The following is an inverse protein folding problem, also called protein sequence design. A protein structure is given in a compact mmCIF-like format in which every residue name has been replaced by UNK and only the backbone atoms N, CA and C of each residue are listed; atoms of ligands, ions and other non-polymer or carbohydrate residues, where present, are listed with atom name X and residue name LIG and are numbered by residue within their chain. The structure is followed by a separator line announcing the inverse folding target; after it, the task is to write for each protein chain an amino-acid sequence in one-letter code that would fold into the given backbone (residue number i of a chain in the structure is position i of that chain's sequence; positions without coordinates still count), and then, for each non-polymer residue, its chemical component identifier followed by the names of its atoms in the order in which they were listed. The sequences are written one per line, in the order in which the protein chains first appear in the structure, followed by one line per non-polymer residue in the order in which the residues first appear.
data_IF_788850409295
#
_entry.id   IF_788850409295
#
_cell.length_a   1.000
_cell.length_b   1.000
_cell.length_c   1.000
_cell.angle_alpha   90.00
_cell.angle_beta   90.00
_cell.angle_gamma   90.00
#
_symmetry.space_group_name_H-M   'P 1'
#
loop_
_entity.id
_entity.type
_entity.pdbx_description
1 polymer ?
#
# COMPACT_ATOMS: atom_id res chain seq x y z
N UNK A 1 -31.68 -7.11 0.22
CA UNK A 1 -31.19 -6.74 -0.76
C UNK A 1 -31.97 -7.97 -1.72
N UNK A 2 -32.25 -7.98 -2.94
CA UNK A 2 -32.58 -8.49 -4.17
C UNK A 2 -31.66 -9.11 -4.74
N UNK A 3 -31.63 -10.67 -5.15
CA UNK A 3 -30.49 -11.23 -5.88
C UNK A 3 -30.44 -10.47 -7.49
N UNK A 4 -29.26 -9.60 -7.71
CA UNK A 4 -29.00 -8.94 -8.99
C UNK A 4 -28.02 -10.20 -9.99
N UNK A 5 -28.30 -10.89 -10.87
CA UNK A 5 -26.86 -11.57 -11.53
C UNK A 5 -26.29 -10.83 -12.05
N UNK A 6 -24.88 -11.04 -12.42
CA UNK A 6 -23.97 -10.79 -13.27
C UNK A 6 -24.19 -11.40 -14.68
N UNK A 7 -25.01 -11.86 -14.95
CA UNK A 7 -25.42 -13.16 -16.51
C UNK A 7 -24.32 -14.11 -16.30
N UNK A 8 -23.73 -14.61 -14.76
CA UNK A 8 -23.39 -15.68 -14.71
C UNK A 8 -23.95 -16.62 -14.84
N UNK A 9 -24.16 -18.04 -15.09
CA UNK A 9 -25.22 -19.11 -15.28
C UNK A 9 -24.73 -20.41 -14.40
N UNK A 10 -25.03 -20.90 -12.59
CA UNK A 10 -24.80 -21.84 -12.39
C UNK A 10 -24.96 -23.11 -12.48
N UNK A 11 -26.04 -23.04 -13.27
CA UNK A 11 -25.98 -24.47 -14.43
C UNK A 11 -25.04 -24.93 -15.31
N UNK A 12 -24.61 -23.74 -15.79
CA UNK A 12 -23.67 -23.63 -16.96
C UNK A 12 -22.33 -23.33 -16.36
N UNK A 13 -21.47 -23.47 -15.83
CA UNK A 13 -20.69 -22.33 -14.96
C UNK A 13 -19.51 -22.11 -16.16
N UNK A 14 -19.34 -23.26 -17.04
CA UNK A 14 -17.89 -23.11 -18.05
C UNK A 14 -18.59 -21.77 -19.21
N UNK A 15 -20.16 -22.12 -19.35
CA UNK A 15 -20.16 -21.21 -20.45
C UNK A 15 -19.56 -19.73 -20.36
N UNK A 16 -19.18 -18.94 -21.08
CA UNK A 16 -19.08 -17.62 -21.28
C UNK A 16 -17.57 -17.15 -20.36
N UNK A 17 -16.74 -18.36 -19.60
CA UNK A 17 -15.65 -18.11 -18.66
C UNK A 17 -14.83 -17.57 -19.51
N UNK A 18 -14.26 -16.09 -19.13
CA UNK A 18 -12.83 -15.64 -19.30
C UNK A 18 -12.24 -16.27 -18.40
N UNK A 19 -10.96 -17.05 -18.51
CA UNK A 19 -9.89 -17.11 -17.72
C UNK A 19 -8.59 -16.95 -18.51
N UNK A 20 -7.19 -16.82 -17.33
CA UNK A 20 -6.11 -17.25 -18.13
C UNK A 20 -5.48 -15.39 -18.45
N UNK A 21 -6.60 -14.32 -18.60
CA UNK A 21 -6.22 -12.78 -19.09
C UNK A 21 -5.15 -12.43 -18.62
N UNK A 22 -4.53 -12.76 -17.30
CA UNK A 22 -3.33 -11.74 -16.60
C UNK A 22 -3.74 -10.30 -16.04
N UNK A 23 -3.03 -9.58 -16.16
CA UNK A 23 -3.43 -7.73 -15.43
C UNK A 23 -3.50 -6.91 -17.41
N UNK A 24 -3.99 -5.95 -16.63
CA UNK A 24 -4.09 -5.22 -17.63
C UNK A 24 -2.51 -4.40 -17.53
N UNK A 25 -2.21 -4.24 -18.96
CA UNK A 25 -1.01 -3.69 -19.49
C UNK A 25 -0.55 -2.25 -18.74
N UNK A 26 0.04 -1.87 -18.13
CA UNK A 26 1.00 -0.53 -17.77
C UNK A 26 1.08 0.60 -18.53
N UNK A 27 1.47 0.26 -19.34
CA UNK A 27 0.98 1.19 -19.87
C UNK A 27 -0.05 1.57 -20.66
N UNK A 28 -0.85 1.33 -20.49
CA UNK A 28 -2.78 1.78 -20.88
C UNK A 28 -2.74 2.90 -20.01
N UNK A 29 -2.12 3.35 -18.96
CA UNK A 29 -2.95 4.31 -17.64
C UNK A 29 -1.36 4.68 -17.86
N UNK A 30 -0.80 5.37 -18.22
CA UNK A 30 0.62 6.18 -18.47
C UNK A 30 0.00 7.61 -18.41
N UNK A 31 -0.15 9.24 -17.35
CA UNK A 31 0.08 10.01 -17.86
C UNK A 31 1.19 9.79 -19.15
N UNK A 32 0.70 11.37 -20.24
CA UNK A 32 1.40 11.68 -21.60
C UNK A 32 2.64 11.44 -21.21
N UNK A 33 3.12 12.76 -20.44
CA UNK A 33 4.51 13.28 -19.90
C UNK A 33 5.38 11.35 -19.53
N UNK A 34 4.53 10.41 -19.11
CA UNK A 34 5.19 9.57 -18.50
C UNK A 34 5.32 8.91 -20.02
N UNK A 35 4.50 8.56 -20.63
CA UNK A 35 4.64 7.82 -22.09
C UNK A 35 5.84 7.99 -23.07
N UNK A 36 5.77 9.40 -23.30
CA UNK A 36 6.56 10.34 -24.21
C UNK A 36 8.04 10.17 -23.79
N UNK A 37 8.33 10.01 -22.54
CA UNK A 37 9.62 10.01 -21.66
C UNK A 37 10.14 9.15 -21.19
N UNK A 38 9.62 7.68 -21.18
CA UNK A 38 9.84 6.59 -20.67
C UNK A 38 10.81 5.91 -21.38
N UNK A 39 12.15 5.70 -19.99
CA UNK A 39 13.24 5.34 -20.76
C UNK A 39 14.45 6.70 -20.89
N UNK A 40 13.76 7.85 -21.15
CA UNK A 40 14.49 8.91 -21.50
C UNK A 40 14.44 9.80 -20.07
N UNK A 41 14.68 9.50 -19.34
CA UNK A 41 14.83 10.34 -18.00
C UNK A 41 16.31 10.77 -17.46
N UNK A 42 16.51 12.13 -17.10
CA UNK A 42 18.31 12.24 -17.26
C UNK A 42 18.16 12.78 -15.69
N UNK A 43 17.31 12.65 -14.95
CA UNK A 43 17.65 13.22 -13.24
C UNK A 43 16.73 13.12 -12.49
N UNK A 44 16.40 13.60 -11.43
CA UNK A 44 15.36 14.09 -10.48
C UNK A 44 15.92 14.60 -9.22
N UNK A 45 14.97 15.03 -8.63
CA UNK A 45 15.19 15.73 -7.41
C UNK A 45 14.17 16.07 -6.67
N UNK A 46 14.11 16.50 -5.33
CA UNK A 46 13.30 16.38 -4.26
C UNK A 46 13.10 17.86 -3.57
N UNK A 47 12.05 18.43 -4.34
CA UNK A 47 12.16 19.98 -4.05
C UNK A 47 11.73 19.92 -2.61
N UNK A 48 10.67 19.02 -2.28
CA UNK A 48 10.75 19.58 -0.72
C UNK A 48 10.02 17.84 -0.33
N UNK A 49 9.65 18.29 1.09
CA UNK A 49 8.89 16.96 1.45
C UNK A 49 7.74 16.65 1.03
N UNK A 50 7.81 15.35 0.43
CA UNK A 50 6.58 14.78 -0.69
C UNK A 50 6.39 15.38 -2.29
N UNK A 51 7.42 16.13 -2.53
CA UNK A 51 7.28 16.34 -3.95
C UNK A 51 8.64 16.30 -5.10
N UNK A 52 8.58 15.50 -5.56
CA UNK A 52 10.05 15.39 -6.64
C UNK A 52 9.25 15.85 -8.01
N UNK A 53 10.41 16.31 -8.10
CA UNK A 53 10.54 16.73 -10.13
C UNK A 53 11.36 15.43 -10.64
N UNK A 54 11.08 15.24 -11.65
CA UNK A 54 12.04 14.24 -12.86
C UNK A 54 12.38 15.26 -13.99
N UNK A 55 13.20 15.23 -14.86
CA UNK A 55 13.27 16.21 -16.14
C UNK A 55 14.33 14.51 -17.15
N UNK A 56 13.75 15.00 -18.26
CA UNK A 56 14.12 14.19 -19.49
C UNK A 56 14.66 14.44 -20.15
N UNK A 57 15.58 14.00 -21.12
CA UNK A 57 16.77 14.36 -21.97
C UNK A 57 15.66 15.17 -22.94
N UNK A 58 14.85 15.55 -23.31
CA UNK A 58 14.04 16.24 -24.05
C UNK A 58 13.71 17.78 -23.13
N UNK A 59 13.96 17.90 -22.02
CA UNK A 59 13.59 18.59 -20.69
C UNK A 59 11.76 18.71 -20.54
N UNK A 60 11.15 17.94 -20.88
CA UNK A 60 10.27 17.54 -20.15
C UNK A 60 10.39 17.38 -18.96
N UNK A 61 9.18 18.00 -18.17
CA UNK A 61 9.39 18.06 -16.21
C UNK A 61 8.13 17.17 -16.03
N UNK A 62 8.52 16.06 -14.93
CA UNK A 62 6.96 15.44 -14.56
C UNK A 62 7.26 15.85 -12.74
N UNK A 63 6.29 16.15 -12.48
CA UNK A 63 6.07 16.43 -10.40
C UNK A 63 5.46 15.57 -10.03
N UNK A 64 6.01 14.88 -9.40
CA UNK A 64 5.06 13.76 -8.69
C UNK A 64 4.96 14.55 -6.63
N UNK A 65 3.85 14.13 -6.50
CA UNK A 65 3.67 14.96 -5.31
C UNK A 65 2.97 13.39 -4.71
N UNK A 66 4.08 13.39 -3.87
CA UNK A 66 3.45 11.92 -2.69
C UNK A 66 2.79 11.64 -1.55
N UNK A 67 1.65 11.54 -1.37
CA UNK A 67 1.16 11.70 -0.19
C UNK A 67 0.41 9.97 0.70
N UNK A 68 0.70 10.16 1.95
CA UNK A 68 0.24 8.64 2.56
C UNK A 68 -1.18 7.96 2.45
N UNK A 69 -0.86 6.85 2.59
CA UNK A 69 -2.54 6.20 2.32
C UNK A 69 -2.65 5.43 3.11
N UNK A 70 -3.73 5.03 4.06
CA UNK A 70 -3.61 3.82 5.45
C UNK A 70 -3.86 2.35 4.57
N UNK A 71 -3.46 1.91 3.16
CA UNK A 71 -3.65 1.00 2.51
C UNK A 71 -4.87 0.44 2.50
N UNK A 72 -5.52 -0.14 3.84
CA UNK A 72 -6.92 -0.74 3.89
C UNK A 72 -7.71 1.17 3.63
N UNK A 73 -8.43 0.70 3.26
CA UNK A 73 -9.51 2.15 2.40
C UNK A 73 -10.78 1.49 1.99
N UNK A 74 -11.71 2.56 2.08
CA UNK A 74 -12.85 2.50 1.57
C UNK A 74 -13.34 3.11 0.05
N UNK A 75 -13.92 2.37 -0.81
CA UNK A 75 -13.92 2.36 -2.18
C UNK A 75 -14.92 4.23 -2.62
N UNK A 76 -15.32 4.48 -1.25
CA UNK A 76 -15.50 5.86 -1.45
C UNK A 76 -13.92 6.91 -1.08
N UNK A 77 -12.75 6.64 -0.33
CA UNK A 77 -11.71 7.04 -0.57
C UNK A 77 -10.87 6.55 -1.41
N UNK A 78 -11.25 5.46 -2.21
CA UNK A 78 -10.62 5.19 -3.64
C UNK A 78 -11.25 6.42 -4.88
N UNK A 79 -12.71 6.11 -4.79
CA UNK A 79 -13.47 7.87 -5.40
C UNK A 79 -12.63 9.00 -5.36
N UNK A 80 -12.23 9.26 -3.95
CA UNK A 80 -11.96 10.51 -3.65
C UNK A 80 -10.44 10.91 -4.57
N UNK A 81 -9.54 10.06 -3.87
CA UNK A 81 -8.48 9.76 -4.78
C UNK A 81 -8.52 10.19 -6.64
N UNK A 82 -9.80 9.44 -7.24
CA UNK A 82 -10.35 9.58 -8.76
C UNK A 82 -10.66 10.96 -9.17
N UNK A 83 -11.31 11.28 -8.27
CA UNK A 83 -11.73 12.99 -8.20
C UNK A 83 -10.76 14.21 -8.17
N UNK A 84 -9.82 13.37 -7.36
CA UNK A 84 -8.45 14.20 -6.81
C UNK A 84 -7.69 14.42 -8.57
N UNK A 85 -7.12 12.74 -8.79
CA UNK A 85 -6.69 12.30 -10.32
C UNK A 85 -7.41 13.17 -11.69
N UNK A 86 -8.98 13.39 -11.48
CA UNK A 86 -9.29 13.91 -12.63
C UNK A 86 -9.43 15.40 -12.65
N UNK A 87 -9.23 16.08 -11.21
CA UNK A 87 -9.11 17.53 -11.42
C UNK A 87 -7.71 17.69 -11.65
N UNK A 88 -6.74 17.46 -11.32
CA UNK A 88 -5.10 17.70 -11.28
C UNK A 88 -4.28 17.12 -12.58
N UNK A 89 -4.75 15.79 -12.38
CA UNK A 89 -3.69 14.84 -13.08
C UNK A 89 -4.28 13.70 -14.72
N UNK A 90 -5.30 15.03 -15.33
CA UNK A 90 -6.11 14.43 -16.34
C UNK A 90 -6.43 13.01 -15.88
N UNK A 91 -7.10 12.38 -14.88
CA UNK A 91 -7.50 11.26 -14.68
C UNK A 91 -6.24 9.64 -13.78
N UNK A 92 -4.88 10.22 -14.43
CA UNK A 92 -3.75 9.53 -13.54
C UNK A 92 -3.63 9.67 -12.23
N UNK A 93 -3.13 8.44 -11.72
CA UNK A 93 -2.46 8.21 -10.48
C UNK A 93 -1.79 6.86 -10.20
N UNK A 94 -1.35 6.92 -9.17
CA UNK A 94 -0.30 5.68 -9.24
C UNK A 94 -0.36 5.56 -7.87
N UNK A 95 -0.13 3.89 -7.40
CA UNK A 95 0.61 3.90 -6.02
C UNK A 95 2.30 3.03 -6.20
N UNK A 96 2.92 3.55 -4.50
CA UNK A 96 4.10 2.93 -4.61
C UNK A 96 4.18 1.77 -4.27
N UNK A 97 5.41 0.85 -4.16
CA UNK A 97 5.56 -0.34 -3.67
C UNK A 97 5.44 -0.24 -1.80
N UNK A 98 5.32 1.03 -1.04
CA UNK A 98 4.99 1.12 -0.11
C UNK A 98 3.28 1.91 0.68
N UNK A 99 2.31 1.65 -0.93
CA UNK A 99 1.57 1.68 -0.28
C UNK A 99 0.94 3.56 0.06
N UNK A 100 1.79 4.11 -0.51
CA UNK A 100 1.37 5.46 -0.89
C UNK A 100 0.76 6.06 -2.30
N UNK A 101 0.21 7.12 -2.15
CA UNK A 101 -0.26 7.72 -3.71
C UNK A 101 0.33 8.62 -3.72
N UNK A 102 0.34 8.40 -5.87
CA UNK A 102 1.20 9.77 -5.96
C UNK A 102 0.59 10.31 -7.11
N UNK A 103 0.24 11.92 -7.37
CA UNK A 103 -0.28 11.97 -7.97
C UNK A 103 0.77 13.53 -8.97
N UNK A 104 0.73 13.40 -10.41
CA UNK A 104 1.69 13.30 -11.19
C UNK A 104 1.17 14.61 -12.42
N UNK A 105 2.00 16.10 -12.22
CA UNK A 105 1.42 16.91 -13.05
C UNK A 105 2.58 17.12 -13.51
N UNK A 106 2.57 17.73 -15.32
CA UNK A 106 3.63 18.30 -16.53
C UNK A 106 4.02 19.68 -16.24
N UNK A 107 3.64 20.41 -15.27
CA UNK A 107 4.42 21.55 -15.03
C UNK A 107 4.40 22.31 -13.21
N UNK A 108 5.18 22.75 -12.82
CA UNK A 108 5.52 23.59 -11.84
C UNK A 108 4.39 24.45 -11.11
N UNK A 109 3.62 25.01 -11.82
CA UNK A 109 2.77 25.82 -11.39
C UNK A 109 1.40 24.90 -10.91
N UNK A 110 1.21 23.71 -11.40
CA UNK A 110 -0.30 22.66 -10.95
C UNK A 110 0.69 22.31 -9.48
N UNK A 111 1.69 21.97 -9.00
CA UNK A 111 2.03 20.95 -8.13
C UNK A 111 1.54 21.99 -6.62
N UNK A 112 1.34 23.34 -6.10
CA UNK A 112 0.95 23.92 -5.20
C UNK A 112 -0.61 23.90 -4.77
N UNK A 113 -1.28 24.34 -6.13
CA UNK A 113 -2.95 23.85 -6.11
C UNK A 113 -3.07 22.30 -5.79
N UNK A 114 -2.31 21.48 -6.48
CA UNK A 114 -2.57 20.20 -5.79
C UNK A 114 -2.29 19.89 -4.20
N UNK A 115 -1.21 20.25 -3.58
CA UNK A 115 -1.08 19.91 -3.05
C UNK A 115 -2.01 20.97 -1.67
N UNK A 116 -2.09 21.67 -1.50
CA UNK A 116 -3.20 22.59 -1.24
C UNK A 116 -4.01 21.56 -1.10
N UNK A 117 -4.89 21.20 -1.76
CA UNK A 117 -6.13 20.49 -1.91
C UNK A 117 -5.79 18.74 -1.18
N UNK A 118 -5.27 18.40 -1.40
CA UNK A 118 -4.81 17.31 -0.55
C UNK A 118 -4.34 17.77 0.75
N UNK A 119 -3.63 18.47 1.27
CA UNK A 119 -3.31 19.16 2.45
C UNK A 119 -4.56 19.69 3.48
N UNK A 120 -5.99 20.09 2.77
CA UNK A 120 -7.04 20.67 3.20
C UNK A 120 -8.18 19.18 2.91
N UNK A 121 -7.78 17.93 2.87
CA UNK A 121 -8.76 17.22 3.41
C UNK A 121 -8.28 16.46 4.19
N UNK A 122 -9.07 15.87 5.16
CA UNK A 122 -9.33 15.32 6.56
C UNK A 122 -11.09 14.95 6.94
N UNK A 123 -10.46 13.67 7.42
CA UNK A 123 -11.51 12.90 7.74
C UNK A 123 -11.97 13.57 9.57
N UNK A 124 -13.67 13.65 9.37
CA UNK A 124 -14.39 14.37 10.66
C UNK A 124 -13.83 13.72 11.86
N UNK A 125 -12.68 12.66 11.86
CA UNK A 125 -11.74 12.79 13.69
C UNK A 125 -10.79 13.34 13.45
N UNK A 126 -10.36 14.43 12.02
CA UNK A 126 -9.08 15.13 12.28
C UNK A 126 -8.11 15.00 11.91
N UNK A 127 -8.01 13.28 11.51
CA UNK A 127 -6.51 12.62 10.25
C UNK A 127 -7.22 13.33 8.92
N UNK A 128 -5.67 13.33 8.82
CA UNK A 128 -5.18 13.80 7.46
C UNK A 128 -5.94 12.47 6.58
N UNK A 129 -6.66 12.86 5.27
CA UNK A 129 -6.81 11.97 3.81
C UNK A 129 -5.69 11.66 3.01
N UNK A 130 -4.98 12.69 2.76
CA UNK A 130 -3.66 12.76 1.62
C UNK A 130 -2.36 13.51 2.41
N UNK A 131 -2.13 13.57 3.81
CA UNK A 131 -0.53 14.18 3.88
C UNK A 131 0.30 13.97 3.42
N UNK A 132 0.73 14.87 2.40
CA UNK A 132 1.76 14.97 1.72
C UNK A 132 2.96 14.79 2.66
N UNK A 133 4.04 13.86 1.47
CA UNK A 133 5.33 13.54 2.25
C UNK A 133 6.39 11.84 2.03
N UNK A 134 6.90 11.84 3.05
CA UNK A 134 7.05 10.33 2.66
C UNK A 134 8.86 10.10 1.98
N UNK A 135 9.40 11.14 1.22
CA UNK A 135 10.00 11.28 0.30
C UNK A 135 11.61 11.79 1.10
N UNK A 136 13.34 11.43 0.76
CA UNK A 136 14.19 11.80 1.15
C UNK A 136 14.30 11.06 1.82
N UNK A 137 15.03 11.40 3.32
CA UNK A 137 16.28 10.88 4.51
C UNK A 137 15.19 11.26 5.81
N UNK A 138 13.76 10.70 5.53
CA UNK A 138 12.76 10.58 6.02
C UNK A 138 12.40 9.31 6.89
N UNK A 139 10.79 9.12 7.46
CA UNK A 139 9.80 7.77 7.81
C UNK A 139 8.75 7.64 6.39
N UNK A 140 8.87 7.18 5.57
CA UNK A 140 8.05 6.34 4.47
C UNK A 140 6.94 5.52 5.37
N UNK A 141 5.43 5.02 4.70
CA UNK A 141 4.57 4.24 5.09
C UNK A 141 5.15 2.66 5.89
N UNK A 142 4.52 2.12 6.02
CA UNK A 142 4.77 0.87 6.65
C UNK A 142 4.46 -0.05 6.07
N UNK A 143 5.34 -0.94 5.55
CA UNK A 143 4.14 -2.03 5.20
C UNK A 143 3.90 -3.27 6.28
N UNK A 144 2.94 -3.23 5.59
CA UNK A 144 2.16 -4.48 7.06
C UNK A 144 0.80 -5.20 6.41
N UNK A 145 0.88 -6.35 7.06
CA UNK A 145 -0.36 -7.17 7.49
C UNK A 145 -1.65 -7.32 7.10
N UNK A 146 -2.33 -8.36 7.13
CA UNK A 146 -3.64 -8.38 7.75
C UNK A 146 -4.22 -8.14 9.36
N UNK A 147 -3.48 -8.87 10.22
CA UNK A 147 -3.82 -8.59 11.24
C UNK A 147 -4.94 -9.13 11.59
N UNK A 148 -6.11 -8.45 12.65
CA UNK A 148 -6.92 -8.84 13.02
C UNK A 148 -8.43 -8.93 12.23
N UNK A 149 -8.39 -8.12 11.04
CA UNK A 149 -9.16 -7.43 10.17
C UNK A 149 -9.79 -8.96 8.93
N UNK A 150 -8.82 -10.08 8.56
CA UNK A 150 -8.57 -10.76 7.90
C UNK A 150 -8.43 -12.17 8.48
N UNK A 151 -6.61 -12.12 9.07
CA UNK A 151 -6.06 -13.35 9.31
C UNK A 151 -6.44 -14.08 10.59
N UNK A 152 -6.43 -15.48 10.13
CA UNK A 152 -6.66 -16.33 11.54
C UNK A 152 -5.39 -16.46 12.02
N UNK A 153 -4.40 -16.88 11.98
CA UNK A 153 -2.53 -16.48 12.54
C UNK A 153 -2.29 -15.75 12.91
N UNK A 154 -2.54 -14.35 13.43
CA UNK A 154 -2.27 -13.33 13.78
C UNK A 154 -1.72 -13.49 15.18
N UNK A 155 -1.00 -13.18 15.50
CA UNK A 155 -0.41 -12.86 17.67
C UNK A 155 -0.89 -11.63 17.56
N UNK A 156 -0.80 -10.39 16.38
CA UNK A 156 -1.27 -9.03 17.36
C UNK A 156 -2.42 -8.07 15.81
N UNK A 157 -2.95 -6.99 16.05
CA UNK A 157 -3.60 -6.59 14.85
C UNK A 157 -2.01 -5.50 13.90
N UNK A 158 -2.93 -5.58 13.04
CA UNK A 158 -1.56 -4.49 11.93
C UNK A 158 -1.94 -3.39 11.85
N UNK A 159 -3.50 -2.93 11.23
CA UNK A 159 -3.65 -1.69 10.82
C UNK A 159 -3.68 -1.10 12.32
N UNK A 160 -4.00 -1.31 13.50
CA UNK A 160 -4.29 -0.33 14.59
C UNK A 160 -2.87 -0.35 15.16
N UNK A 161 -1.60 -1.15 15.25
CA UNK A 161 -0.22 -0.83 15.89
C UNK A 161 0.41 -0.24 14.56
N UNK A 162 0.08 -0.17 12.94
CA UNK A 162 0.47 0.64 11.82
C UNK A 162 0.26 2.26 12.30
N UNK A 163 -1.26 2.24 12.68
CA UNK A 163 -1.73 3.71 12.63
C UNK A 163 -1.26 4.32 14.08
N UNK A 164 -1.00 3.38 15.24
CA UNK A 164 -0.01 4.32 16.34
C UNK A 164 1.04 4.47 16.37
N UNK A 165 1.45 3.06 15.55
CA UNK A 165 3.30 3.95 15.05
C UNK A 165 3.26 5.81 14.09
N UNK A 166 2.51 5.63 13.49
CA UNK A 166 2.72 6.17 12.49
C UNK A 166 1.89 7.44 13.05
N UNK A 167 1.48 7.91 13.56
CA UNK A 167 0.83 8.99 14.54
C UNK A 167 2.23 9.57 15.30
N UNK A 168 3.35 8.91 15.96
CA UNK A 168 4.25 8.87 16.26
C UNK A 168 5.25 9.61 15.79
N UNK A 169 5.46 8.77 14.82
CA UNK A 169 6.63 8.75 13.95
C UNK A 169 5.78 10.26 12.47
N UNK A 170 4.97 10.61 12.69
CA UNK A 170 3.87 11.29 11.39
C UNK A 170 5.33 12.98 10.63
N UNK A 171 6.00 13.11 12.15
CA UNK A 171 6.29 14.16 12.44
C UNK A 171 8.08 14.22 10.99
N UNK A 172 8.39 12.93 10.86
CA UNK A 172 9.54 12.29 10.39
C UNK A 172 8.97 11.90 8.76
N UNK A 173 7.59 11.23 9.19
CA UNK A 173 6.87 11.51 7.46
C UNK A 173 6.73 13.03 6.70
N UNK A 174 6.79 14.06 7.60
CA UNK A 174 6.37 15.38 6.79
C UNK A 174 7.90 15.83 6.93
N UNK A 175 8.86 15.42 6.85
CA UNK A 175 10.46 15.81 6.96
C UNK A 175 11.50 14.78 6.13
N UNK A 176 12.57 15.24 5.80
CA UNK A 176 13.95 14.13 5.42
C UNK A 176 14.72 14.94 6.59
N UNK A 177 14.90 15.12 7.74
CA UNK A 177 15.80 15.13 9.10
C UNK A 177 16.91 13.70 9.33
N UNK A 178 16.55 12.66 8.90
CA UNK A 178 16.90 11.52 8.81
C UNK A 178 18.46 11.54 8.51
N UNK A 179 19.52 10.40 9.02
CA UNK A 179 20.51 10.12 8.35
C UNK A 179 20.50 9.56 6.96
N UNK A 180 19.25 8.62 7.31
CA UNK A 180 18.94 8.02 5.51
C UNK A 180 17.16 7.50 5.62
N UNK A 181 16.77 7.27 4.95
CA UNK A 181 15.45 7.28 4.95
C UNK A 181 15.54 5.55 5.56
N UNK A 182 14.55 5.68 6.80
CA UNK A 182 14.60 4.47 7.30
C UNK A 182 13.16 3.95 7.15
N UNK A 183 12.90 2.73 6.73
CA UNK A 183 11.52 1.80 6.46
C UNK A 183 11.89 0.86 7.61
N UNK A 184 10.08 1.05 8.28
CA UNK A 184 9.53 0.08 8.90
C UNK A 184 8.41 -0.66 8.88
N UNK A 185 8.69 -1.50 9.11
CA UNK A 185 7.78 -2.73 8.60
C UNK A 185 7.10 -3.70 10.02
N UNK A 186 5.79 -4.00 9.23
CA UNK A 186 4.82 -5.25 9.98
C UNK A 186 4.76 -6.23 10.13
N UNK A 187 4.70 -7.29 10.66
CA UNK A 187 3.58 -8.59 10.45
C UNK A 187 3.32 -9.20 11.66
N UNK A 188 1.66 -9.22 11.39
CA UNK A 188 1.14 -10.01 12.42
C UNK A 188 1.09 -11.67 13.33
N UNK A 189 2.23 -12.26 12.40
CA UNK A 189 2.71 -13.25 12.99
C UNK A 189 3.99 -13.74 12.29
N UNK A 190 4.76 -14.69 11.98
CA UNK A 190 6.21 -15.44 11.54
C UNK A 190 6.07 -15.56 10.35
N UNK A 191 5.30 -15.76 10.33
CA UNK A 191 4.88 -15.74 8.84
C UNK A 191 5.71 -14.51 7.84
N UNK A 192 5.58 -13.59 8.32
CA UNK A 192 6.54 -12.35 7.98
C UNK A 192 6.03 -12.00 6.93
N UNK A 193 4.64 -12.05 6.13
CA UNK A 193 4.29 -11.81 4.97
C UNK A 193 4.57 -9.98 4.70
N UNK A 194 5.02 -9.78 3.46
CA UNK A 194 6.11 -8.08 3.67
C UNK A 194 7.55 -7.86 3.79
N UNK A 195 7.98 -7.28 4.69
CA UNK A 195 9.25 -6.63 4.84
C UNK A 195 9.80 -6.83 5.74
N UNK A 196 8.97 -7.38 7.06
CA UNK A 196 9.90 -7.70 8.22
C UNK A 196 11.30 -8.10 8.63
N UNK A 197 11.83 -8.75 7.80
CA UNK A 197 12.94 -9.47 7.74
C UNK A 197 14.10 -8.67 7.24
N UNK A 198 13.62 -7.64 6.55
CA UNK A 198 14.53 -6.86 5.55
C UNK A 198 14.28 -5.13 5.80
N UNK A 199 13.65 -5.02 7.02
CA UNK A 199 13.16 -2.93 7.01
C UNK A 199 14.49 -3.11 8.06
N UNK A 200 14.82 -1.70 8.39
CA UNK A 200 15.33 -0.95 9.25
C UNK A 200 14.77 -1.17 11.04
N UNK A 201 13.54 -1.25 10.59
CA UNK A 201 12.66 -1.42 11.89
C UNK A 201 11.55 -2.38 11.78
N UNK A 202 11.18 -3.33 12.99
CA UNK A 202 10.38 -4.04 12.25
C UNK A 202 9.21 -4.67 13.47
N UNK A 203 8.27 -4.79 13.37
CA UNK A 203 7.07 -4.81 14.89
C UNK A 203 6.73 -5.87 14.25
N UNK A 204 7.02 -7.31 14.93
CA UNK A 204 6.61 -8.38 14.70
C UNK A 204 5.58 -9.10 16.01
N UNK A 205 4.37 -9.67 15.28
CA UNK A 205 3.60 -10.59 16.57
C UNK A 205 3.96 -11.86 16.65
N UNK A 206 4.37 -12.05 17.89
CA UNK A 206 4.77 -13.02 18.26
C UNK A 206 4.19 -13.81 19.67
N UNK A 207 3.78 -15.49 19.56
CA UNK A 207 3.44 -16.26 20.42
C UNK A 207 4.44 -16.81 21.39
N UNK A 208 4.09 -16.96 22.93
CA UNK A 208 4.60 -17.12 24.03
C UNK A 208 4.25 -18.80 24.65
N UNK A 209 3.17 -19.25 24.22
CA UNK A 209 2.72 -20.47 24.59
C UNK A 209 2.55 -21.58 23.24
N UNK A 210 2.93 -22.97 23.47
CA UNK A 210 2.66 -23.60 22.66
C UNK A 210 1.27 -23.69 22.08
N UNK A 211 0.54 -24.63 21.05
CA UNK A 211 -0.76 -24.65 20.49
C UNK A 211 -1.29 -25.58 21.90
N UNK A 212 -2.70 -25.38 21.74
CA UNK A 212 -4.15 -26.18 22.21
C UNK A 212 -3.90 -27.71 21.19
N UNK A 213 -4.36 -28.47 21.87
CA UNK A 213 -4.31 -29.84 21.14
C UNK A 213 -6.49 -30.37 21.17
N UNK A 214 -6.72 -29.73 20.26
CA UNK A 214 -8.30 -30.37 19.76
C UNK A 214 -8.42 -31.67 19.22
N UNK A 215 -7.93 -32.79 20.35
CA UNK A 215 -8.27 -33.92 19.91
C UNK A 215 -9.18 -34.62 19.57
N UNK A 216 -10.39 -34.07 19.55
CA UNK A 216 -12.24 -34.88 19.36
C UNK A 216 -12.03 -34.72 17.78
N UNK A 217 -11.36 -33.23 17.54
CA UNK A 217 -11.77 -32.71 15.85
C UNK A 217 -10.20 -33.17 15.10
N UNK A 218 -8.70 -32.98 15.55
CA UNK A 218 -7.54 -33.66 15.12
C UNK A 218 -7.50 -34.32 13.70
N UNK A 219 -7.98 -35.33 14.04
CA UNK A 219 -7.74 -36.58 12.69
C UNK A 219 -9.21 -36.13 12.04
N UNK A 220 -9.88 -35.67 12.23
CA UNK A 220 -11.25 -35.29 11.07
C UNK A 220 -10.38 -34.11 10.37
N UNK A 221 -10.22 -33.53 10.89
CA UNK A 221 -9.38 -31.96 10.07
C UNK A 221 -8.31 -31.81 9.67
N UNK A 222 -7.76 -32.21 9.91
CA UNK A 222 -6.12 -32.40 10.02
C UNK A 222 -5.37 -33.50 9.58
N UNK A 223 -5.07 -33.65 8.37
CA UNK A 223 -3.62 -34.48 7.58
C UNK A 223 -2.40 -34.22 8.70
N UNK A 224 -2.54 -35.50 9.22
CA UNK A 224 -1.26 -35.80 10.43
C UNK A 224 0.19 -35.25 9.92
N UNK A 225 0.29 -36.17 9.07
CA UNK A 225 1.93 -36.23 8.34
C UNK A 225 2.30 -34.40 7.90
N UNK A 226 1.56 -33.77 7.35
CA UNK A 226 1.88 -32.32 7.60
C UNK A 226 1.99 -31.75 8.53
N UNK A 227 0.74 -31.75 9.49
CA UNK A 227 1.32 -30.89 10.86
C UNK A 227 2.94 -31.35 11.33
N UNK A 228 2.88 -33.10 11.45
CA UNK A 228 4.68 -33.16 12.01
C UNK A 228 5.58 -32.26 11.25
N UNK A 229 5.28 -32.83 9.97
CA UNK A 229 6.18 -32.00 8.48
C UNK A 229 6.39 -30.85 8.49
N UNK A 230 5.55 -29.99 9.68
CA UNK A 230 5.22 -28.34 9.32
C UNK A 230 6.54 -27.78 10.65
N UNK A 231 6.65 -28.74 11.65
CA UNK A 231 7.53 -28.11 12.95
C UNK A 231 8.90 -28.02 12.74
N UNK A 232 9.56 -27.01 12.86
CA UNK A 232 10.98 -26.42 12.56
C UNK A 232 11.77 -27.12 13.12
N UNK A 233 11.33 -27.63 14.92
CA UNK A 233 12.35 -27.77 15.62
C UNK A 233 11.39 -29.55 16.18
N UNK A 234 11.08 -30.17 15.26
CA UNK A 234 10.10 -31.70 15.56
C UNK A 234 9.92 -31.61 16.98
N UNK A 235 8.87 -30.70 17.60
CA UNK A 235 7.84 -31.28 18.63
C UNK A 235 6.78 -31.64 18.46
N UNK A 236 6.42 -32.16 17.62
CA UNK A 236 5.09 -32.89 17.21
C UNK A 236 5.35 -33.78 17.14
#
# INVERSE_FOLDING_TARGET
MAFVSSGYNPDKPMENRLSDIGPKKYDEFYPEVIKNNKGKWLYHEILEPGVLVHVSETGDEVYTVRCGGARIMSTTHVREICEIAEKHCDGHVRFTTRNNIEFMVDAKEKVEPLKKDLESRKYNGGSYKFPVGGTGAGITNIVHTQGWIHCHTPATDASGTVKAAMDVLFDDFKNMRLPAQLRVSMACCLNMCGAVHCSDIAILGYHRKPPLLDHEYLDKMCEIPLAVAACPTAAI
#
